data_IF_732064088200
#
_entry.id   IF_732064088200
#
_cell.length_a   1.000
_cell.length_b   1.000
_cell.length_c   1.000
_cell.angle_alpha   90.00
_cell.angle_beta   90.00
_cell.angle_gamma   90.00
#
_symmetry.space_group_name_H-M   'P 1'
#
loop_
_entity.id
_entity.type
_entity.pdbx_description
1 polymer ?
#
# COMPACT_ATOMS: atom_id res chain seq x y z
N UNK A 1 30.09 -2.02 7.67
CA UNK A 1 29.85 -2.38 6.92
C UNK A 1 28.88 -1.78 6.71
N UNK A 2 28.98 -0.83 5.63
CA UNK A 2 28.05 0.61 5.35
C UNK A 2 27.01 -0.15 4.46
N UNK A 3 25.22 -0.39 4.32
CA UNK A 3 24.99 -0.88 3.34
C UNK A 3 24.80 0.09 2.48
N UNK A 4 24.95 -0.73 1.49
CA UNK A 4 24.59 0.04 0.31
C UNK A 4 23.08 0.35 -0.16
N UNK A 5 23.13 2.00 -0.19
CA UNK A 5 21.66 2.54 -0.26
C UNK A 5 20.87 2.12 -1.49
N UNK A 6 21.09 0.87 -2.11
CA UNK A 6 20.10 0.64 -3.55
C UNK A 6 19.23 1.06 -3.43
N UNK A 7 19.29 2.97 -3.94
CA UNK A 7 18.01 3.82 -4.47
C UNK A 7 17.21 3.34 -5.57
N UNK A 8 16.95 1.88 -5.75
CA UNK A 8 16.13 1.48 -6.94
C UNK A 8 14.86 2.15 -6.68
N UNK A 9 14.22 2.56 -7.40
CA UNK A 9 12.74 2.90 -7.33
C UNK A 9 11.99 1.55 -6.90
N UNK A 10 11.45 1.42 -6.15
CA UNK A 10 10.68 0.39 -5.88
C UNK A 10 9.37 0.50 -6.34
N UNK A 11 9.06 -0.45 -7.24
CA UNK A 11 7.50 -0.47 -7.88
C UNK A 11 6.43 -0.56 -6.83
N UNK A 12 5.79 0.61 -6.35
CA UNK A 12 4.58 0.13 -6.00
C UNK A 12 3.45 -0.38 -5.83
N UNK A 13 3.42 -1.92 -5.41
CA UNK A 13 2.27 -2.56 -5.95
C UNK A 13 1.08 -2.96 -4.89
N UNK A 14 0.09 -3.56 -5.26
CA UNK A 14 -1.53 -3.68 -3.99
C UNK A 14 -0.51 -4.84 -3.55
N UNK A 15 -0.49 -6.15 -3.90
CA UNK A 15 0.63 -6.76 -2.81
C UNK A 15 1.59 -6.31 -2.03
N UNK A 16 2.51 -5.22 -2.44
CA UNK A 16 3.85 -4.69 -1.73
C UNK A 16 2.65 -3.90 -0.71
N UNK A 17 1.73 -3.02 -0.83
CA UNK A 17 0.49 -2.16 0.20
C UNK A 17 -0.24 -3.32 1.29
N UNK A 18 -0.21 -4.04 0.50
CA UNK A 18 -0.90 -5.32 1.53
C UNK A 18 -0.19 -5.78 2.82
N UNK A 19 1.24 -6.11 2.30
CA UNK A 19 2.19 -6.70 3.24
C UNK A 19 2.13 -5.68 3.92
N UNK A 20 2.48 -4.01 3.71
CA UNK A 20 2.62 -3.37 4.55
C UNK A 20 1.66 -3.29 5.91
N UNK A 21 0.54 -3.40 5.35
CA UNK A 21 -1.00 -3.07 5.89
C UNK A 21 -0.98 -3.91 7.30
N UNK A 22 -0.74 -5.48 6.94
CA UNK A 22 -0.26 -6.34 7.92
C UNK A 22 0.82 -6.05 8.86
N UNK A 23 1.86 -5.34 8.43
CA UNK A 23 3.04 -5.41 9.51
C UNK A 23 2.85 -4.42 9.94
N UNK A 24 1.58 -2.95 9.89
CA UNK A 24 1.47 -2.17 10.53
C UNK A 24 0.15 -2.44 11.45
N UNK A 25 -0.74 -3.14 10.91
CA UNK A 25 -1.11 -3.54 11.78
C UNK A 25 -1.05 -4.46 12.78
N UNK A 26 0.03 -5.50 12.82
CA UNK A 26 1.01 -6.14 13.70
C UNK A 26 1.69 -5.70 14.41
N UNK A 27 1.96 -4.40 14.45
CA UNK A 27 2.50 -3.17 14.95
C UNK A 27 1.55 -2.44 15.71
N UNK A 28 0.17 -1.97 15.55
CA UNK A 28 -0.79 -1.58 16.31
C UNK A 28 -1.03 -2.08 17.30
N UNK A 29 -1.29 -3.93 17.14
CA UNK A 29 -1.62 -4.49 17.87
C UNK A 29 -0.37 -5.02 19.33
N UNK A 30 0.76 -5.12 18.77
CA UNK A 30 2.06 -5.95 19.46
C UNK A 30 2.22 -4.01 20.58
N UNK A 31 1.38 -2.84 20.34
CA UNK A 31 2.09 -1.67 20.66
C UNK A 31 0.92 -1.37 21.83
N UNK A 32 -0.58 -2.10 21.51
CA UNK A 32 -1.44 -1.95 22.86
C UNK A 32 -2.12 0.06 22.59
N UNK A 33 -1.91 0.24 23.99
CA UNK A 33 -2.49 1.74 23.71
C UNK A 33 -1.49 2.46 23.07
N UNK A 34 -0.48 1.90 22.67
CA UNK A 34 0.58 3.02 22.08
C UNK A 34 0.08 2.82 20.80
N UNK A 35 -0.55 2.24 20.27
CA UNK A 35 -1.25 1.42 18.31
C UNK A 35 -1.51 2.93 17.98
N UNK A 36 -2.41 3.97 18.45
CA UNK A 36 -3.03 4.78 17.74
C UNK A 36 -1.95 5.78 17.26
N UNK A 37 -0.82 5.72 17.42
CA UNK A 37 0.30 6.62 16.77
C UNK A 37 0.48 5.68 15.15
N UNK A 38 0.29 4.53 15.17
CA UNK A 38 0.57 4.05 13.76
C UNK A 38 -0.87 4.41 12.94
N UNK A 39 -2.07 4.75 13.61
CA UNK A 39 -3.16 4.74 12.59
C UNK A 39 -3.15 5.43 11.62
N UNK A 40 -2.19 6.87 11.88
CA UNK A 40 -2.23 7.95 10.32
C UNK A 40 -1.53 6.95 8.81
N UNK A 41 -0.48 6.21 9.82
CA UNK A 41 -0.06 5.57 8.45
C UNK A 41 -0.76 4.27 8.13
N UNK A 42 -1.26 3.76 8.91
CA UNK A 42 -2.59 2.66 8.79
C UNK A 42 -3.20 3.13 6.98
N UNK A 43 -4.04 4.34 7.59
CA UNK A 43 -5.22 4.67 6.75
C UNK A 43 -4.41 5.51 5.43
N UNK A 44 -2.96 5.43 5.47
CA UNK A 44 -2.64 6.39 4.56
C UNK A 44 -2.85 4.89 3.26
N UNK A 45 -1.97 4.18 3.74
CA UNK A 45 -1.52 3.18 3.04
C UNK A 45 -2.89 2.45 2.97
N UNK A 46 -3.80 2.24 3.57
CA UNK A 46 -5.76 2.08 2.93
C UNK A 46 -5.77 2.81 1.74
N UNK A 47 -5.81 3.76 2.02
CA UNK A 47 -5.85 4.98 0.74
C UNK A 47 -5.80 4.91 -0.37
N UNK A 48 -3.84 4.51 -0.52
CA UNK A 48 -3.39 4.57 -1.29
C UNK A 48 -3.56 3.05 -2.22
N UNK A 49 -3.68 2.07 -1.64
CA UNK A 49 -4.41 0.80 -1.98
C UNK A 49 -5.59 0.84 -2.71
N UNK A 50 -6.54 1.37 -2.11
CA UNK A 50 -7.73 1.80 -2.65
C UNK A 50 -7.64 2.75 -3.85
N UNK A 51 -7.08 3.62 -4.16
CA UNK A 51 -6.47 4.59 -5.41
C UNK A 51 -5.94 3.74 -6.33
N UNK A 52 -5.20 2.79 -6.03
CA UNK A 52 -4.50 2.30 -7.26
C UNK A 52 -5.21 0.88 -7.56
N UNK A 53 -6.29 0.18 -6.99
CA UNK A 53 -7.35 -0.86 -7.52
C UNK A 53 -8.18 0.18 -7.91
N UNK A 54 -8.54 1.35 -7.82
CA UNK A 54 -9.51 1.75 -8.64
C UNK A 54 -9.25 2.32 -10.22
N UNK A 55 -8.54 2.80 -9.73
CA UNK A 55 -7.21 2.93 -11.49
C UNK A 55 -7.12 2.05 -12.35
N UNK A 56 -6.60 0.87 -11.36
CA UNK A 56 -6.64 -0.34 -12.58
C UNK A 56 -7.88 -0.93 -12.87
N UNK A 57 -9.11 -0.87 -12.50
CA UNK A 57 -10.52 -1.49 -12.66
C UNK A 57 -11.09 -0.44 -13.84
N UNK A 58 -10.61 1.42 -13.42
CA UNK A 58 -10.95 2.52 -14.34
C UNK A 58 -10.22 1.94 -15.75
N UNK A 59 -8.88 1.48 -15.95
CA UNK A 59 -8.01 1.32 -17.04
C UNK A 59 -8.53 0.21 -18.15
N UNK A 60 -8.79 -0.84 -17.07
CA UNK A 60 -9.75 -1.93 -17.32
C UNK A 60 -10.91 -1.62 -18.37
N UNK A 61 -12.13 -1.24 -17.50
CA UNK A 61 -13.18 -0.95 -18.14
C UNK A 61 -12.91 -0.04 -19.43
N UNK A 62 -11.78 0.80 -19.75
CA UNK A 62 -11.58 1.97 -20.52
C UNK A 62 -10.92 1.07 -21.58
N UNK A 63 -10.05 -0.06 -21.71
CA UNK A 63 -9.68 -0.97 -22.44
C UNK A 63 -10.64 -1.69 -23.05
N UNK A 64 -11.74 -2.12 -22.21
CA UNK A 64 -13.16 -3.20 -22.65
C UNK A 64 -14.60 -2.42 -23.47
N UNK A 65 -13.85 -0.88 -23.20
CA UNK A 65 -15.07 -0.10 -24.22
C UNK A 65 -14.26 0.22 -25.60
N UNK A 66 -12.76 0.06 -26.32
CA UNK A 66 -12.46 -0.10 -26.90
C UNK A 66 -12.19 -1.18 -28.08
N UNK A 67 -12.53 -2.54 -27.19
CA UNK A 67 -12.50 -3.88 -27.73
C UNK A 67 -13.83 -4.19 -27.83
N UNK A 68 -15.17 -3.37 -27.94
CA UNK A 68 -16.52 -3.83 -28.21
C UNK A 68 -16.96 -2.98 -29.42
#
# INVERSE_FOLDING_TARGET
MKAANDNKPVKITTDLLEKCLDRVALAIDRAGDKGAAYLPIYERLESELKLIRANDNTLERARQRIRR
#
